data_IF_324373577500
#
_entry.id   IF_324373577500
#
_cell.length_a   1.000
_cell.length_b   1.000
_cell.length_c   1.000
_cell.angle_alpha   90.00
_cell.angle_beta   90.00
_cell.angle_gamma   90.00
#
_symmetry.space_group_name_H-M   'P 1'
#
loop_
_entity.id
_entity.type
_entity.pdbx_description
1 polymer ?
#
# COMPACT_ATOMS: atom_id res chain seq x y z
N UNK A 1 6.85 17.63 4.70
CA UNK A 1 7.37 16.00 4.55
C UNK A 1 6.47 15.57 5.40
N UNK A 2 6.15 15.40 6.78
CA UNK A 2 5.24 14.33 7.39
C UNK A 2 3.52 14.21 6.57
N UNK A 3 3.16 15.35 6.42
CA UNK A 3 1.75 15.13 4.85
C UNK A 3 2.11 14.21 4.39
N UNK A 4 3.30 14.31 3.49
CA UNK A 4 3.49 13.71 2.32
C UNK A 4 3.56 12.24 2.39
N UNK A 5 4.06 11.89 2.99
CA UNK A 5 5.00 10.66 3.49
C UNK A 5 3.37 9.54 4.71
N UNK A 6 2.48 10.05 5.58
CA UNK A 6 1.48 9.98 6.10
C UNK A 6 0.47 9.82 4.49
N UNK A 7 0.54 11.09 3.52
CA UNK A 7 -0.43 10.46 2.64
C UNK A 7 -0.05 9.37 1.64
N UNK A 8 1.37 9.25 1.27
CA UNK A 8 2.01 7.80 0.89
C UNK A 8 1.54 6.43 1.86
N UNK A 9 1.51 6.75 3.38
CA UNK A 9 1.43 5.65 3.96
C UNK A 9 -0.06 5.20 3.97
N UNK A 10 -1.21 6.63 3.67
CA UNK A 10 -2.34 5.94 3.46
C UNK A 10 -2.43 5.36 2.48
N UNK A 11 -1.98 5.66 1.35
CA UNK A 11 -2.57 5.27 0.19
C UNK A 11 -2.24 3.96 -0.20
N UNK A 12 -0.78 3.83 0.36
CA UNK A 12 -0.19 2.41 0.27
C UNK A 12 -1.01 1.09 1.52
N UNK A 13 -1.72 1.50 2.71
CA UNK A 13 -2.72 0.79 3.17
C UNK A 13 -3.92 0.64 2.66
N UNK A 14 -4.42 2.04 1.79
CA UNK A 14 -5.47 2.17 0.82
C UNK A 14 -5.73 0.58 -0.28
N UNK A 15 -4.13 0.74 -0.73
CA UNK A 15 -3.82 -0.51 -1.82
C UNK A 15 -3.63 -1.78 -1.46
N UNK A 16 -3.67 -1.87 -0.32
CA UNK A 16 -3.83 -3.40 0.15
C UNK A 16 -5.24 -4.04 0.58
N UNK A 17 -5.61 -2.80 1.46
CA UNK A 17 -7.39 -3.36 1.43
C UNK A 17 -8.55 -3.41 0.43
N UNK A 18 -8.79 -2.17 -0.48
CA UNK A 18 -9.16 -1.59 -1.59
C UNK A 18 -8.87 -2.78 -2.67
N UNK A 19 -8.20 -3.49 -3.10
CA UNK A 19 -7.89 -4.34 -3.80
C UNK A 19 -8.86 -6.07 -3.54
N UNK A 20 -9.02 -6.27 -2.37
CA UNK A 20 -9.27 -7.06 -1.57
C UNK A 20 -10.82 -7.11 -2.07
N UNK A 21 -11.55 -5.95 -1.36
CA UNK A 21 -12.67 -5.96 -2.25
C UNK A 21 -13.35 -6.14 -3.45
N UNK A 22 -12.69 -5.09 -4.32
CA UNK A 22 -12.37 -5.60 -5.82
C UNK A 22 -12.82 -7.11 -5.88
N UNK A 23 -11.68 -7.80 -5.49
CA UNK A 23 -11.69 -8.91 -5.90
C UNK A 23 -12.89 -9.82 -5.74
N UNK A 24 -13.73 -8.89 -4.42
CA UNK A 24 -14.69 -9.88 -3.70
C UNK A 24 -15.97 -9.62 -4.79
N UNK A 25 -16.02 -8.10 -5.27
CA UNK A 25 -17.25 -8.20 -6.01
C UNK A 25 -16.77 -8.56 -7.63
N UNK A 26 -15.46 -9.41 -7.90
CA UNK A 26 -15.72 -9.76 -9.10
C UNK A 26 -15.26 -9.33 -10.13
N UNK A 27 -14.76 -7.35 -9.74
CA UNK A 27 -14.61 -6.86 -10.78
C UNK A 27 -12.97 -6.63 -11.11
N UNK A 28 -12.40 -7.55 -10.12
CA UNK A 28 -10.59 -7.90 -10.27
C UNK A 28 -10.56 -8.92 -10.25
N UNK A 29 -9.52 -9.41 -11.26
CA UNK A 29 -9.05 -11.24 -10.85
C UNK A 29 -7.68 -11.47 -10.37
N UNK A 30 -7.94 -12.64 -9.50
CA UNK A 30 -6.73 -12.94 -8.56
C UNK A 30 -5.59 -12.39 -8.89
N UNK A 31 -5.12 -12.77 -10.59
CA UNK A 31 -4.02 -12.28 -10.18
C UNK A 31 -3.33 -11.27 -10.54
N UNK A 32 -4.36 -10.05 -11.09
CA UNK A 32 -4.39 -8.79 -10.77
C UNK A 32 -3.94 -8.16 -9.47
N UNK A 33 -5.24 -8.38 -8.38
CA UNK A 33 -5.01 -8.46 -6.90
C UNK A 33 -3.39 -9.15 -6.23
N UNK A 34 -3.24 -10.06 -6.29
CA UNK A 34 -1.48 -10.66 -6.24
C UNK A 34 -0.38 -9.89 -6.41
N UNK A 35 -0.53 -8.95 -7.69
CA UNK A 35 0.57 -7.86 -8.21
C UNK A 35 0.27 -7.18 -7.43
N UNK A 36 -1.00 -6.25 -7.24
CA UNK A 36 -1.11 -5.18 -6.69
C UNK A 36 -0.90 -5.47 -4.93
N UNK A 37 -0.70 -6.35 -4.25
CA UNK A 37 -0.54 -6.24 -2.97
C UNK A 37 1.10 -6.38 -2.60
N UNK A 38 1.18 -7.51 -3.96
CA UNK A 38 2.81 -7.34 -3.70
C UNK A 38 3.54 -5.97 -4.10
N UNK A 39 3.03 -5.06 -5.44
CA UNK A 39 3.33 -3.51 -5.21
C UNK A 39 3.14 -2.67 -3.73
N UNK A 40 1.73 -2.71 -3.27
CA UNK A 40 1.45 -2.08 -2.42
C UNK A 40 2.19 -2.96 -0.68
N UNK A 41 2.69 -3.85 -0.52
CA UNK A 41 3.88 -4.58 0.50
C UNK A 41 4.90 -3.73 0.41
N UNK A 42 5.49 -3.97 -1.13
CA UNK A 42 6.85 -3.46 -1.65
C UNK A 42 6.77 -2.00 -0.92
N UNK A 43 5.75 -1.19 -1.56
CA UNK A 43 5.88 0.39 -1.27
C UNK A 43 5.61 0.90 -0.01
N UNK A 44 4.92 0.20 0.79
CA UNK A 44 4.73 0.17 2.10
C UNK A 44 6.54 0.01 3.43
N UNK A 45 6.60 -1.44 2.95
CA UNK A 45 7.87 -1.63 3.47
C UNK A 45 9.16 -0.53 3.28
N UNK A 46 9.31 -0.10 2.40
CA UNK A 46 10.37 0.97 1.40
C UNK A 46 9.78 1.75 2.41
N UNK A 47 8.66 2.50 2.41
CA UNK A 47 8.08 3.93 3.19
C UNK A 47 8.40 3.93 4.53
N UNK A 48 7.94 2.98 5.31
CA UNK A 48 8.06 2.55 6.75
C UNK A 48 9.29 3.08 7.54
N UNK A 49 10.63 2.55 6.63
CA UNK A 49 11.90 2.94 7.10
C UNK A 49 12.09 4.22 6.82
N UNK A 50 11.86 4.96 6.12
CA UNK A 50 11.73 6.35 5.39
C UNK A 50 10.73 7.35 6.77
N UNK A 51 9.76 6.73 6.75
CA UNK A 51 8.82 7.25 7.91
C UNK A 51 9.64 7.29 9.36
N UNK A 52 9.63 6.44 9.87
CA UNK A 52 10.50 6.03 10.96
C UNK A 52 11.98 6.52 11.19
N UNK A 53 12.63 7.22 10.19
CA UNK A 53 13.53 8.16 10.29
C UNK A 53 13.83 9.25 11.05
N UNK A 54 13.66 8.87 12.56
CA UNK A 54 13.86 10.34 13.29
C UNK A 54 15.24 10.11 13.40
N UNK A 55 15.87 11.52 13.30
CA UNK A 55 17.21 11.86 13.15
C UNK A 55 17.57 11.35 14.76
N UNK A 56 18.87 10.35 14.50
CA UNK A 56 19.58 10.22 15.96
C UNK A 56 19.92 11.73 16.51
#
# INVERSE_FOLDING_TARGET
MKIILSIIAAIGLGLTVIPAFLVFSGLMTLDSYKNLMVMGMLCWFVSVPFLLKKKP
#
